data_IF_716230059467
#
_entry.id   IF_716230059467
#
_cell.length_a   1.000
_cell.length_b   1.000
_cell.length_c   1.000
_cell.angle_alpha   90.00
_cell.angle_beta   90.00
_cell.angle_gamma   90.00
#
_symmetry.space_group_name_H-M   'P 1'
#
loop_
_entity.id
_entity.type
_entity.pdbx_description
1 polymer ?
#
# COMPACT_ATOMS: atom_id res chain seq x y z
N UNK A 1 10.11 6.26 -12.23
CA UNK A 1 9.37 6.73 -13.00
C UNK A 1 10.37 7.95 -14.01
N UNK A 2 11.01 7.21 -14.74
CA UNK A 2 12.31 7.98 -15.62
C UNK A 2 11.75 8.89 -16.51
N UNK A 3 11.98 10.54 -15.81
CA UNK A 3 12.57 11.84 -16.45
C UNK A 3 11.52 12.58 -17.67
N UNK A 4 10.78 11.62 -18.67
CA UNK A 4 9.72 11.94 -19.89
C UNK A 4 9.15 12.11 -19.38
N UNK A 5 8.04 11.08 -18.07
CA UNK A 5 6.58 11.46 -17.90
C UNK A 5 6.69 12.55 -17.19
N UNK A 6 7.68 13.18 -16.18
CA UNK A 6 7.40 14.35 -15.39
C UNK A 6 7.91 15.70 -15.61
N UNK A 7 8.03 15.59 -17.31
CA UNK A 7 8.22 16.88 -18.37
C UNK A 7 7.35 16.85 -19.09
N UNK A 8 5.79 15.94 -18.76
CA UNK A 8 4.63 15.86 -19.31
C UNK A 8 3.51 16.85 -18.45
N UNK A 9 2.42 17.59 -19.08
CA UNK A 9 1.45 17.73 -17.96
C UNK A 9 0.17 16.75 -18.06
N UNK A 10 -0.70 16.61 -17.17
CA UNK A 10 -1.44 15.78 -17.47
C UNK A 10 -2.85 15.55 -18.60
N UNK A 11 -2.45 17.04 -18.70
CA UNK A 11 -3.33 16.92 -20.23
C UNK A 11 -2.18 16.58 -21.24
N UNK A 12 -1.41 16.41 -21.50
CA UNK A 12 -0.06 15.77 -22.39
C UNK A 12 -0.48 14.16 -22.06
N UNK A 13 -0.53 14.03 -20.91
CA UNK A 13 -0.51 12.19 -20.73
C UNK A 13 -1.86 12.10 -20.68
N UNK A 14 -3.20 12.42 -21.03
CA UNK A 14 -4.38 12.25 -21.11
C UNK A 14 -5.26 11.64 -20.09
N UNK A 15 -4.57 12.39 -19.03
CA UNK A 15 -5.24 11.91 -17.91
C UNK A 15 -5.84 12.64 -17.00
N UNK A 16 -6.69 14.06 -17.63
CA UNK A 16 -6.76 15.06 -17.51
C UNK A 16 -8.54 15.40 -18.06
N UNK A 17 -9.42 14.97 -17.65
CA UNK A 17 -10.72 15.25 -18.08
C UNK A 17 -11.65 15.96 -17.23
N UNK A 18 -11.64 16.79 -18.40
CA UNK A 18 -13.70 17.52 -18.21
C UNK A 18 -14.59 17.02 -18.15
N UNK A 19 -15.73 16.83 -17.18
CA UNK A 19 -16.86 16.46 -17.50
C UNK A 19 -17.71 17.46 -18.46
N UNK A 20 -17.53 18.66 -18.24
CA UNK A 20 -17.92 19.74 -18.99
C UNK A 20 -16.71 20.57 -19.58
N UNK A 21 -16.10 21.05 -20.55
CA UNK A 21 -15.19 21.74 -20.60
C UNK A 21 -15.85 23.56 -20.25
N UNK A 22 -14.68 24.29 -19.19
CA UNK A 22 -15.34 25.00 -19.06
C UNK A 22 -14.98 26.53 -20.13
N UNK A 23 -16.52 26.91 -20.06
CA UNK A 23 -16.14 28.40 -21.07
C UNK A 23 -15.36 29.24 -20.23
N UNK A 24 -14.70 30.14 -21.19
CA UNK A 24 -14.09 31.75 -20.68
C UNK A 24 -15.13 32.41 -19.41
N UNK A 25 -16.18 32.43 -19.54
CA UNK A 25 -17.05 32.77 -18.31
C UNK A 25 -16.66 32.27 -16.95
N UNK A 26 -16.76 30.79 -17.34
CA UNK A 26 -16.33 30.04 -16.03
C UNK A 26 -14.66 30.19 -15.53
N UNK A 27 -13.89 30.19 -16.37
CA UNK A 27 -12.61 30.64 -16.03
C UNK A 27 -12.19 32.13 -15.02
N UNK A 28 -13.27 33.00 -15.67
CA UNK A 28 -13.13 34.49 -15.11
C UNK A 28 -14.09 34.64 -13.58
N UNK A 29 -15.38 33.34 -13.74
CA UNK A 29 -15.87 33.56 -12.77
C UNK A 29 -15.62 32.85 -11.59
N UNK A 30 -14.97 31.06 -11.50
CA UNK A 30 -14.65 30.47 -10.36
C UNK A 30 -12.90 30.38 -10.41
N UNK A 31 -12.55 30.26 -9.24
CA UNK A 31 -11.18 30.71 -8.83
C UNK A 31 -10.58 28.47 -8.98
N UNK A 32 -11.70 28.41 -8.67
CA UNK A 32 -11.02 26.60 -8.59
C UNK A 32 -10.75 25.81 -9.88
N UNK A 33 -11.95 25.94 -10.89
CA UNK A 33 -11.77 26.00 -12.24
C UNK A 33 -11.13 26.60 -12.77
N UNK A 34 -10.09 27.97 -12.60
CA UNK A 34 -8.96 28.49 -13.35
C UNK A 34 -7.84 27.99 -12.70
N UNK A 35 -7.20 27.17 -11.91
CA UNK A 35 -6.48 26.66 -11.21
C UNK A 35 -6.49 25.72 -11.69
N UNK A 36 -7.28 24.87 -11.62
CA UNK A 36 -7.49 23.37 -12.28
C UNK A 36 -7.23 23.39 -13.67
N UNK A 37 -7.50 24.44 -14.20
CA UNK A 37 -7.43 24.53 -16.24
C UNK A 37 -5.76 24.67 -16.18
N UNK A 38 -5.68 25.81 -15.45
CA UNK A 38 -3.79 26.14 -15.62
C UNK A 38 -3.36 24.63 -15.25
N UNK A 39 -3.30 23.93 -13.89
CA UNK A 39 -2.62 22.74 -13.48
C UNK A 39 -2.61 21.80 -14.49
N UNK A 40 -3.95 21.38 -15.37
CA UNK A 40 -3.93 20.55 -16.28
C UNK A 40 -2.59 20.79 -17.37
N UNK A 41 -2.92 22.19 -17.60
CA UNK A 41 -1.37 22.30 -18.47
C UNK A 41 -0.02 22.48 -17.86
N UNK A 42 0.19 22.42 -16.75
CA UNK A 42 1.18 23.20 -16.04
C UNK A 42 2.02 20.97 -15.92
N UNK A 43 3.50 21.04 -16.05
CA UNK A 43 4.19 19.44 -16.01
C UNK A 43 3.95 19.28 -14.66
N UNK A 44 4.36 18.19 -14.40
CA UNK A 44 4.46 17.23 -13.51
C UNK A 44 5.52 17.70 -12.45
N UNK A 45 6.92 17.80 -13.34
CA UNK A 45 7.88 18.17 -12.40
C UNK A 45 7.51 19.42 -11.80
N UNK A 46 6.90 20.56 -12.00
CA UNK A 46 7.19 22.21 -12.04
C UNK A 46 5.72 22.27 -10.49
N UNK A 47 5.28 21.17 -10.40
CA UNK A 47 4.11 20.93 -9.61
C UNK A 47 4.73 21.61 -8.37
N UNK A 48 3.97 22.20 -7.48
CA UNK A 48 4.32 22.56 -5.93
C UNK A 48 3.64 21.93 -4.77
N UNK A 49 3.65 21.74 -3.89
CA UNK A 49 2.94 20.76 -2.78
C UNK A 49 1.37 21.22 -3.21
N UNK A 50 1.19 22.45 -2.88
CA UNK A 50 -0.45 23.22 -2.91
C UNK A 50 -0.80 22.50 -4.66
N UNK A 51 0.31 22.03 -5.66
CA UNK A 51 -0.31 21.44 -6.71
C UNK A 51 -0.73 20.40 -6.74
N UNK A 52 0.36 19.66 -5.99
CA UNK A 52 -0.27 18.29 -5.99
C UNK A 52 -1.77 18.15 -4.67
N UNK A 53 -1.45 18.41 -3.97
CA UNK A 53 -2.49 18.62 -2.99
C UNK A 53 -4.55 18.85 -3.41
N UNK A 54 -4.18 20.05 -4.56
CA UNK A 54 -5.32 20.42 -5.51
C UNK A 54 -5.73 19.52 -6.70
N UNK A 55 -4.27 18.31 -6.94
CA UNK A 55 -5.19 17.27 -7.95
C UNK A 55 -5.48 16.20 -7.40
N UNK A 56 -5.10 15.85 -6.24
CA UNK A 56 -5.08 14.77 -5.43
C UNK A 56 -6.63 15.00 -4.74
N UNK A 57 -6.80 16.33 -4.29
CA UNK A 57 -8.38 16.39 -3.68
C UNK A 57 -9.33 16.58 -4.64
N UNK A 58 -9.06 16.86 -6.33
CA UNK A 58 -10.09 16.68 -7.27
C UNK A 58 -10.04 15.54 -8.13
N UNK A 59 -8.99 14.40 -7.85
CA UNK A 59 -9.21 13.25 -8.05
C UNK A 59 -8.57 13.34 -9.80
N UNK A 60 -7.63 14.35 -9.57
CA UNK A 60 -6.83 13.96 -11.28
C UNK A 60 -5.68 13.81 -11.11
N UNK A 61 -5.60 12.66 -12.24
CA UNK A 61 -4.14 11.98 -12.80
C UNK A 61 -4.25 11.41 -11.47
N UNK A 62 -4.77 10.55 -10.71
CA UNK A 62 -4.68 9.85 -9.76
C UNK A 62 -3.11 9.21 -10.00
N UNK A 63 -2.97 8.42 -10.86
CA UNK A 63 -1.88 7.63 -11.49
C UNK A 63 -0.83 7.80 -11.40
N UNK A 64 -0.60 9.09 -11.58
CA UNK A 64 0.64 10.05 -11.38
C UNK A 64 0.61 11.35 -10.33
N UNK A 65 -0.16 11.25 -9.66
CA UNK A 65 -0.32 12.66 -8.70
C UNK A 65 0.04 11.53 -7.65
N UNK A 66 -0.87 11.09 -7.22
CA UNK A 66 -1.05 10.00 -5.94
C UNK A 66 0.76 9.31 -5.41
N UNK A 67 1.27 9.05 -6.47
CA UNK A 67 3.05 8.64 -6.24
C UNK A 67 3.71 9.60 -6.03
N UNK A 68 3.41 11.16 -6.38
CA UNK A 68 3.94 12.74 -5.86
C UNK A 68 3.54 12.88 -4.51
N UNK A 69 2.06 12.69 -4.22
CA UNK A 69 1.47 12.72 -2.75
C UNK A 69 2.17 11.84 -1.59
N UNK A 70 2.27 10.33 -1.88
CA UNK A 70 2.83 9.61 -1.33
C UNK A 70 4.20 9.92 -0.90
N UNK A 71 5.27 10.33 -2.05
CA UNK A 71 6.43 10.83 -1.89
C UNK A 71 6.39 11.74 -0.69
N UNK A 72 5.78 13.16 -0.37
CA UNK A 72 5.55 14.26 0.29
C UNK A 72 5.26 13.38 1.40
N UNK A 73 4.24 13.22 1.84
CA UNK A 73 3.87 12.44 3.11
C UNK A 73 4.95 11.64 3.46
N UNK A 74 5.95 10.53 2.80
CA UNK A 74 6.85 9.87 2.95
C UNK A 74 7.70 10.96 4.03
N UNK A 75 8.02 11.92 3.51
CA UNK A 75 8.83 12.67 3.89
C UNK A 75 8.28 13.34 5.24
N UNK A 76 7.15 14.10 5.11
CA UNK A 76 6.87 14.18 6.08
C UNK A 76 4.64 14.09 6.03
N UNK A 77 4.50 13.13 7.16
CA UNK A 77 2.76 12.97 7.23
C UNK A 77 1.85 14.01 7.66
N UNK A 78 2.54 15.18 8.16
CA UNK A 78 1.41 16.64 8.57
C UNK A 78 2.36 17.46 7.49
N UNK A 79 2.42 17.35 6.35
CA UNK A 79 2.65 18.02 5.28
C UNK A 79 1.85 19.11 5.15
N UNK A 80 2.18 20.25 5.52
CA UNK A 80 0.76 21.65 4.71
C UNK A 80 0.74 22.19 3.31
N UNK A 81 -0.08 21.66 2.64
CA UNK A 81 0.24 21.89 0.93
C UNK A 81 -1.03 22.78 1.02
N UNK A 82 -1.94 23.76 1.56
CA UNK A 82 -2.48 25.16 1.50
C UNK A 82 -3.67 25.64 2.23
N UNK A 83 -3.60 24.63 3.55
CA UNK A 83 -4.84 24.99 4.35
C UNK A 83 -4.42 24.89 5.95
N UNK A 84 -4.03 23.18 6.04
CA UNK A 84 -3.74 23.04 7.65
C UNK A 84 -2.30 21.92 7.20
N UNK A 85 -1.99 21.78 8.21
CA UNK A 85 -0.72 20.41 8.39
C UNK A 85 -1.61 19.43 8.33
N UNK A 86 -1.49 18.29 7.68
CA UNK A 86 -1.60 16.62 6.84
C UNK A 86 -2.85 16.94 6.09
N UNK A 87 -2.85 18.19 5.55
CA UNK A 87 -4.45 18.45 4.37
C UNK A 87 -3.88 17.31 3.12
N UNK A 88 -3.20 17.05 3.04
CA UNK A 88 -2.42 16.17 1.78
C UNK A 88 -3.08 14.91 2.03
N UNK A 89 -2.19 14.62 3.35
CA UNK A 89 -3.14 12.80 4.19
C UNK A 89 -4.33 12.78 3.92
N UNK A 90 -4.70 13.64 4.41
CA UNK A 90 -6.44 13.69 4.06
C UNK A 90 -7.46 13.50 2.79
N UNK A 91 -6.30 14.64 1.87
CA UNK A 91 -7.18 13.95 0.46
C UNK A 91 -6.30 12.62 -0.33
N UNK A 92 -5.32 12.38 0.59
CA UNK A 92 -5.05 10.52 0.13
C UNK A 92 -6.25 10.26 0.27
N UNK A 93 -6.05 10.08 1.76
CA UNK A 93 -7.35 9.11 2.36
C UNK A 93 -8.71 9.33 2.49
N UNK A 94 -8.96 10.11 1.87
CA UNK A 94 -10.66 10.55 0.98
C UNK A 94 -10.73 10.11 -0.38
N UNK A 95 -10.08 9.99 -1.19
CA UNK A 95 -10.13 9.03 -2.56
C UNK A 95 -11.40 8.40 -2.37
N UNK A 96 -12.27 7.57 -3.00
CA UNK A 96 -12.99 6.59 -3.33
C UNK A 96 -12.38 5.51 -3.18
N UNK A 97 -13.42 4.52 -2.11
CA UNK A 97 -13.13 3.12 -2.36
C UNK A 97 -12.62 2.32 -3.54
N UNK A 98 -13.24 2.85 -4.75
CA UNK A 98 -13.62 2.08 -5.71
C UNK A 98 -12.21 2.27 -6.68
N UNK A 99 -11.70 3.56 -6.52
CA UNK A 99 -10.69 3.59 -7.15
C UNK A 99 -9.01 2.28 -6.53
N UNK A 100 -9.31 2.55 -5.08
CA UNK A 100 -8.66 1.79 -4.55
C UNK A 100 -8.93 0.40 -4.86
N UNK A 101 -10.28 -0.03 -5.12
CA UNK A 101 -10.56 -1.69 -5.25
C UNK A 101 -9.86 -1.80 -6.86
N UNK A 102 -9.83 -0.77 -7.56
CA UNK A 102 -9.23 -1.25 -9.24
C UNK A 102 -7.64 -0.50 -9.24
N UNK A 103 -7.32 -0.09 -8.22
CA UNK A 103 -5.47 0.36 -8.11
C UNK A 103 -4.97 -0.31 -6.86
N UNK A 104 -5.42 -1.89 -6.26
CA UNK A 104 -4.83 -2.11 -5.01
C UNK A 104 -3.42 -1.59 -4.49
N UNK A 105 -2.33 -1.68 -5.24
CA UNK A 105 -0.98 -1.19 -5.42
C UNK A 105 -0.71 0.04 -4.68
N UNK A 106 -1.68 0.94 -5.30
CA UNK A 106 -1.73 2.66 -5.00
C UNK A 106 -2.54 2.06 -3.22
N UNK A 107 -3.49 1.43 -3.06
CA UNK A 107 -3.83 1.13 -1.72
C UNK A 107 -2.94 0.62 -0.72
N UNK A 108 -1.95 0.21 -1.10
CA UNK A 108 -1.12 -0.74 -0.39
C UNK A 108 -0.03 0.10 -0.21
N UNK A 109 0.11 1.15 -0.97
CA UNK A 109 1.01 2.20 -0.41
C UNK A 109 0.34 2.87 0.60
N UNK A 110 -0.69 3.22 0.80
CA UNK A 110 -1.18 4.76 1.53
C UNK A 110 -1.21 3.70 2.80
N UNK A 111 -2.13 2.43 2.96
CA UNK A 111 -1.91 1.38 3.68
C UNK A 111 -0.73 1.34 4.42
N UNK A 112 0.57 0.94 3.97
CA UNK A 112 1.67 1.15 4.62
C UNK A 112 2.22 2.23 5.12
N UNK A 113 2.48 3.18 4.69
CA UNK A 113 2.32 4.27 5.25
C UNK A 113 1.58 4.96 6.46
N UNK A 114 0.54 4.56 6.51
CA UNK A 114 -0.23 4.77 7.79
C UNK A 114 0.18 3.76 8.90
N UNK A 115 1.33 2.69 8.12
CA UNK A 115 1.03 1.75 9.32
C UNK A 115 2.42 1.55 10.14
N UNK A 116 3.30 2.31 9.64
CA UNK A 116 4.41 3.37 10.34
C UNK A 116 4.26 3.45 11.60
N UNK A 117 4.91 2.82 12.39
CA UNK A 117 5.13 3.39 14.31
C UNK A 117 5.33 5.10 14.40
N UNK A 118 6.03 5.28 13.44
CA UNK A 118 6.76 6.41 13.55
C UNK A 118 5.08 7.45 13.21
N UNK A 119 4.40 7.37 12.15
CA UNK A 119 3.61 8.08 11.66
C UNK A 119 2.48 7.79 12.26
N UNK A 120 1.84 6.36 13.11
CA UNK A 120 1.27 6.38 14.24
C UNK A 120 1.68 7.37 15.79
N UNK A 121 2.37 6.91 15.99
CA UNK A 121 2.68 7.84 16.83
C UNK A 121 2.73 9.70 16.56
N UNK A 122 3.02 10.11 15.42
CA UNK A 122 2.54 11.81 15.16
C UNK A 122 1.38 11.79 15.37
N UNK A 123 0.43 10.94 14.72
CA UNK A 123 -0.70 11.10 14.30
C UNK A 123 -1.68 11.16 15.90
N UNK A 124 -1.03 10.08 16.78
CA UNK A 124 -1.98 9.95 18.27
C UNK A 124 -1.60 11.73 19.07
N UNK A 125 -0.19 12.36 18.90
CA UNK A 125 -0.13 13.40 19.48
C UNK A 125 -0.78 14.60 18.92
N UNK A 126 -1.15 14.46 17.26
CA UNK A 126 -1.52 15.61 16.72
C UNK A 126 -3.58 15.61 17.06
N UNK A 127 -3.40 16.76 17.06
CA UNK A 127 -5.01 17.28 17.63
C UNK A 127 -6.13 18.27 16.65
N UNK A 128 -4.82 19.24 15.59
CA UNK A 128 -5.81 19.89 14.85
C UNK A 128 -6.49 20.03 14.04
N UNK A 129 -6.79 18.63 13.59
CA UNK A 129 -8.19 18.42 12.64
C UNK A 129 -8.31 16.56 12.94
N UNK A 130 -9.43 16.98 13.64
CA UNK A 130 -10.48 15.93 13.84
C UNK A 130 -10.82 14.97 13.07
N UNK A 131 -11.31 15.43 11.69
CA UNK A 131 -11.49 15.18 10.58
C UNK A 131 -10.33 13.94 10.03
N UNK A 132 -9.32 14.60 10.02
CA UNK A 132 -7.97 13.61 9.63
C UNK A 132 -7.73 12.50 10.93
N UNK A 133 -8.06 12.75 11.71
CA UNK A 133 -7.79 11.38 13.28
C UNK A 133 -8.73 10.52 12.87
N UNK A 134 -9.67 10.98 12.42
CA UNK A 134 -10.99 9.96 12.55
C UNK A 134 -10.73 9.12 11.13
N UNK A 135 -10.13 9.57 10.33
CA UNK A 135 -9.99 8.92 8.75
C UNK A 135 -8.73 8.20 8.55
N UNK A 136 -7.86 8.42 9.63
CA UNK A 136 -6.40 7.69 10.03
C UNK A 136 -6.70 6.73 10.73
N UNK A 137 -7.65 6.62 11.71
CA UNK A 137 -7.91 5.80 12.72
C UNK A 137 -8.68 4.73 11.67
N UNK A 138 -9.41 5.22 11.27
CA UNK A 138 -10.14 4.00 10.16
C UNK A 138 -9.46 3.32 9.21
N UNK A 139 -8.59 3.96 8.64
CA UNK A 139 -7.62 3.36 7.73
C UNK A 139 -6.48 2.13 8.88
N UNK A 140 -6.40 2.83 9.86
CA UNK A 140 -5.43 2.32 10.55
C UNK A 140 -5.78 1.05 11.38
N UNK A 141 -7.32 0.54 11.45
CA UNK A 141 -7.48 -0.29 11.56
C UNK A 141 -8.45 -1.54 10.27
N UNK A 142 -7.14 -0.89 9.26
CA UNK A 142 -7.77 -1.98 7.96
C UNK A 142 -6.48 -2.60 8.28
N UNK A 143 -6.98 -4.03 8.59
CA UNK A 143 -6.30 -5.21 8.72
C UNK A 143 -6.85 -6.83 8.19
N UNK A 144 -6.37 -7.35 7.22
CA UNK A 144 -6.78 -8.75 6.90
C UNK A 144 -5.96 -9.63 7.30
N UNK A 145 -6.85 -10.56 7.39
CA UNK A 145 -6.01 -12.38 8.43
C UNK A 145 -5.90 -12.52 6.93
N UNK A 146 -4.38 -13.85 6.98
CA UNK A 146 -4.40 -14.43 6.64
C UNK A 146 -3.79 -15.63 7.11
N UNK A 147 -4.75 -17.12 6.81
CA UNK A 147 -3.65 -18.37 7.51
C UNK A 147 -2.75 -18.72 6.52
N UNK A 148 -1.54 -19.02 7.01
CA UNK A 148 -0.37 -19.12 6.67
C UNK A 148 0.06 -20.46 7.08
N UNK A 149 0.52 -21.16 5.93
CA UNK A 149 1.08 -22.69 6.40
C UNK A 149 2.31 -22.86 5.77
N UNK A 150 3.08 -23.68 6.80
CA UNK A 150 4.76 -23.73 6.31
C UNK A 150 4.49 -25.54 6.85
N UNK A 151 5.36 -26.14 5.40
CA UNK A 151 5.83 -27.69 5.98
C UNK A 151 7.43 -27.74 5.79
N UNK A 152 8.25 -27.63 6.69
CA UNK A 152 9.42 -27.65 7.19
C UNK A 152 10.09 -28.94 7.05
N UNK A 153 11.30 -28.98 6.51
CA UNK A 153 11.65 -30.06 6.25
C UNK A 153 13.00 -30.82 7.39
N UNK A 154 12.79 -29.70 8.36
CA UNK A 154 14.05 -29.65 9.06
C UNK A 154 13.33 -29.44 10.72
N UNK A 155 12.96 -30.38 11.58
CA UNK A 155 12.02 -30.37 13.04
C UNK A 155 12.78 -29.39 13.95
N UNK A 156 13.76 -29.23 14.04
CA UNK A 156 14.52 -28.40 14.64
C UNK A 156 14.74 -26.96 14.50
N UNK A 157 14.22 -26.11 13.29
CA UNK A 157 13.86 -25.06 13.01
C UNK A 157 12.85 -24.41 14.13
N UNK A 158 13.55 -23.84 14.85
CA UNK A 158 12.63 -22.49 16.16
C UNK A 158 11.93 -22.34 15.00
N UNK A 159 10.17 -22.04 15.83
CA UNK A 159 9.24 -21.14 15.34
C UNK A 159 10.13 -19.33 14.90
N UNK A 160 10.64 -19.10 16.23
CA UNK A 160 11.24 -17.90 15.86
C UNK A 160 12.11 -17.88 14.37
N UNK A 161 12.81 -18.84 14.22
CA UNK A 161 13.43 -18.40 13.06
C UNK A 161 12.56 -18.14 11.65
N UNK A 162 11.27 -19.20 11.65
CA UNK A 162 10.07 -19.20 11.33
C UNK A 162 9.03 -17.88 10.47
N UNK A 163 9.37 -17.18 12.02
CA UNK A 163 8.57 -15.79 11.86
C UNK A 163 9.21 -14.72 11.33
N UNK A 164 10.61 -14.81 11.81
CA UNK A 164 11.74 -14.22 11.22
C UNK A 164 12.04 -14.15 9.55
N UNK A 165 12.15 -15.50 9.09
CA UNK A 165 11.76 -15.74 7.70
C UNK A 165 10.38 -14.90 7.06
N UNK A 166 9.13 -15.18 8.10
CA UNK A 166 8.02 -14.24 7.35
C UNK A 166 8.21 -12.65 7.40
N UNK A 167 8.74 -12.39 8.78
CA UNK A 167 8.97 -10.75 8.59
C UNK A 167 9.89 -10.33 7.45
N UNK A 168 11.03 -11.09 7.03
CA UNK A 168 11.76 -10.69 6.04
C UNK A 168 10.90 -10.61 5.01
N UNK A 169 10.11 -11.76 4.59
CA UNK A 169 9.47 -12.03 3.57
C UNK A 169 7.92 -10.87 3.19
N UNK A 170 7.76 -10.94 4.13
CA UNK A 170 6.69 -10.21 4.25
C UNK A 170 7.16 -8.40 4.12
N UNK A 171 7.76 -8.06 5.22
CA UNK A 171 8.07 -7.21 6.47
C UNK A 171 9.65 -6.62 5.62
N UNK A 172 9.87 -6.51 4.52
CA UNK A 172 10.82 -5.60 4.34
C UNK A 172 10.66 -4.32 4.46
N UNK A 173 10.09 -3.87 5.11
CA UNK A 173 9.63 -2.34 5.61
C UNK A 173 9.37 -2.42 6.95
N UNK A 174 9.87 -1.74 7.75
CA UNK A 174 9.66 -1.65 9.63
C UNK A 174 8.42 -1.16 9.95
N UNK A 175 7.32 -0.14 9.08
CA UNK A 175 6.32 -0.62 9.19
C UNK A 175 5.55 -1.23 8.81
N UNK A 176 5.78 -2.56 8.42
CA UNK A 176 4.64 -3.77 8.10
C UNK A 176 4.31 -4.07 9.41
N UNK A 177 3.18 -3.74 9.95
CA UNK A 177 2.96 -4.55 11.35
C UNK A 177 1.70 -5.70 10.95
N UNK A 178 2.88 -6.08 10.87
CA UNK A 178 2.38 -7.81 10.81
C UNK A 178 1.75 -9.08 12.14
N UNK A 179 0.97 -8.95 13.00
CA UNK A 179 0.70 -9.85 13.75
C UNK A 179 0.71 -11.28 13.68
N UNK A 180 1.13 -12.18 14.45
CA UNK A 180 0.94 -13.38 14.37
C UNK A 180 0.08 -14.00 15.66
N UNK A 181 -1.26 -14.43 15.15
CA UNK A 181 -2.27 -15.05 16.05
C UNK A 181 -2.45 -16.21 16.23
N UNK A 182 -3.07 -17.15 16.43
CA UNK A 182 -3.91 -18.15 16.70
C UNK A 182 -2.79 -19.28 15.59
N UNK A 183 -1.35 -19.86 16.09
CA UNK A 183 -0.56 -20.65 16.15
C UNK A 183 -0.88 -22.32 16.40
N UNK A 184 -0.75 -22.84 15.80
CA UNK A 184 -0.79 -24.40 15.44
C UNK A 184 0.02 -25.38 15.31
N UNK A 185 1.22 -26.35 15.78
CA UNK A 185 2.03 -26.79 15.49
C UNK A 185 1.76 -28.46 15.41
N UNK A 186 2.02 -29.31 14.10
CA UNK A 186 1.74 -30.29 14.08
C UNK A 186 3.21 -31.32 13.52
N UNK A 187 3.60 -31.91 14.02
CA UNK A 187 4.87 -32.75 13.65
C UNK A 187 4.35 -34.54 12.95
N UNK A 188 4.52 -34.51 12.04
CA UNK A 188 4.27 -35.78 11.22
C UNK A 188 5.07 -36.71 11.79
N UNK A 189 6.77 -36.26 11.15
CA UNK A 189 7.45 -37.32 11.81
C UNK A 189 8.51 -36.40 12.18
N UNK A 190 10.20 -37.15 12.47
CA UNK A 190 11.23 -36.56 12.71
C UNK A 190 11.87 -35.35 11.39
N UNK A 191 11.36 -36.02 10.32
CA UNK A 191 11.84 -35.10 9.01
C UNK A 191 10.52 -33.78 8.43
N UNK A 192 9.14 -34.27 8.95
CA UNK A 192 8.38 -33.20 8.18
C UNK A 192 7.53 -32.67 9.92
N UNK A 193 7.57 -31.48 10.10
CA UNK A 193 6.62 -30.64 11.07
C UNK A 193 5.74 -29.75 9.64
N UNK A 194 5.11 -29.19 10.15
CA UNK A 194 3.50 -28.14 9.79
C UNK A 194 3.69 -27.25 10.64
N UNK A 195 3.30 -25.74 10.46
CA UNK A 195 3.30 -24.78 11.09
C UNK A 195 1.40 -24.15 10.50
N UNK A 196 0.75 -23.93 11.26
CA UNK A 196 0.20 -23.01 10.37
C UNK A 196 -0.14 -21.68 11.78
N UNK A 197 -0.54 -20.46 10.82
CA UNK A 197 0.06 -19.25 11.69
C UNK A 197 -1.69 -17.87 11.40
N UNK A 198 -1.97 -17.70 12.04
CA UNK A 198 -2.81 -16.84 11.22
C UNK A 198 -1.83 -15.49 10.98
N UNK A 199 -1.66 -14.42 10.22
CA UNK A 199 -1.33 -12.96 10.08
C UNK A 199 -2.09 -12.40 9.95
N UNK A 200 -2.11 -11.34 10.74
CA UNK A 200 -3.06 -10.38 10.67
C UNK A 200 -2.12 -8.85 10.28
N UNK A 201 -1.90 -8.30 8.66
CA UNK A 201 -1.66 -7.54 8.09
C UNK A 201 -2.29 -6.13 7.38
N UNK A 202 -2.02 -5.41 6.80
CA UNK A 202 -1.78 -4.15 6.16
C UNK A 202 -2.22 -4.78 4.94
N UNK A 203 -0.93 -5.36 4.90
CA UNK A 203 -0.92 -6.05 2.73
C UNK A 203 -1.78 -6.79 2.21
N UNK A 204 -2.34 -6.36 1.37
CA UNK A 204 -3.15 -6.88 0.88
C UNK A 204 -2.92 -8.69 0.14
N UNK A 205 -3.83 -9.46 -0.10
CA UNK A 205 -3.49 -10.70 -0.26
C UNK A 205 -2.49 -10.88 -1.51
N UNK A 206 -3.05 -10.31 -2.63
CA UNK A 206 -2.25 -10.36 -4.17
C UNK A 206 -0.73 -9.65 -3.76
N UNK A 207 -0.73 -8.95 -2.82
CA UNK A 207 0.97 -8.30 -3.23
C UNK A 207 1.41 -8.88 -1.99
N UNK A 208 0.70 -9.65 -0.72
CA UNK A 208 1.76 -10.56 0.07
C UNK A 208 2.07 -11.98 -0.69
N UNK A 209 0.94 -12.30 -1.77
CA UNK A 209 1.91 -13.53 -2.40
C UNK A 209 2.25 -13.11 -3.64
N UNK A 210 2.64 -11.96 -4.06
CA UNK A 210 3.49 -11.59 -4.56
C UNK A 210 5.03 -11.39 -4.32
N UNK A 211 5.14 -10.25 -3.43
CA UNK A 211 6.68 -10.59 -2.66
C UNK A 211 7.22 -12.05 -2.01
N UNK A 212 6.09 -12.97 -1.67
CA UNK A 212 6.35 -14.51 -1.41
C UNK A 212 7.20 -15.10 -2.83
N UNK A 213 6.25 -14.68 -4.32
CA UNK A 213 6.93 -15.21 -5.54
C UNK A 213 7.90 -14.63 -6.01
N UNK A 214 8.06 -13.77 -5.18
CA UNK A 214 9.99 -12.99 -5.41
C UNK A 214 11.18 -13.68 -4.39
N UNK A 215 10.69 -14.13 -3.76
CA UNK A 215 11.90 -14.90 -2.61
C UNK A 215 11.63 -15.55 -3.35
N UNK A 216 10.91 -16.57 -3.90
CA UNK A 216 10.27 -17.57 -4.07
C UNK A 216 9.88 -18.20 -5.73
N UNK A 217 10.97 -18.83 -6.91
CA UNK A 217 10.33 -18.80 -7.74
C UNK A 217 9.21 -19.21 -8.47
N UNK A 218 8.25 -18.53 -9.46
CA UNK A 218 7.13 -18.29 -9.40
C UNK A 218 5.89 -19.24 -9.54
N UNK A 219 5.18 -19.22 -8.19
CA UNK A 219 4.42 -20.54 -8.12
C UNK A 219 3.36 -19.94 -8.59
N UNK A 220 2.47 -21.59 -8.94
CA UNK A 220 1.07 -21.78 -9.60
C UNK A 220 -0.01 -20.76 -8.90
N UNK A 221 -0.89 -20.35 -9.75
CA UNK A 221 -1.94 -19.65 -9.31
C UNK A 221 -3.14 -21.22 -8.79
N UNK A 222 -3.75 -21.40 -7.89
CA UNK A 222 -4.81 -22.85 -7.35
C UNK A 222 -5.63 -22.17 -6.47
N UNK A 223 -6.80 -21.15 -7.08
CA UNK A 223 -7.51 -20.61 -6.50
C UNK A 223 -7.27 -19.53 -5.64
N UNK A 224 -7.89 -19.47 -4.19
CA UNK A 224 -7.79 -18.87 -3.64
C UNK A 224 -6.69 -18.91 -2.42
N UNK A 225 -5.87 -19.71 -3.08
CA UNK A 225 -4.43 -20.26 -2.30
C UNK A 225 -3.03 -19.84 -2.96
N UNK A 226 -2.32 -19.26 -2.33
CA UNK A 226 -0.75 -19.31 -2.89
C UNK A 226 -0.15 -20.82 -1.93
N UNK A 227 0.37 -21.55 -3.13
CA UNK A 227 1.29 -22.82 -2.58
C UNK A 227 2.78 -22.41 -3.36
N UNK A 228 3.64 -23.02 -2.48
CA UNK A 228 4.77 -22.80 -3.41
C UNK A 228 5.73 -24.41 -2.35
N UNK A 229 6.37 -25.62 -3.58
CA UNK A 229 6.62 -26.25 -3.08
C UNK A 229 8.09 -26.74 -3.53
N UNK A 230 9.25 -27.02 -2.32
CA UNK A 230 10.57 -26.97 -2.55
C UNK A 230 10.85 -28.32 -3.28
N UNK A 231 9.72 -29.26 -3.88
CA UNK A 231 10.31 -30.61 -4.72
C UNK A 231 10.17 -30.13 -6.78
N UNK A 232 9.39 -28.58 -6.80
CA UNK A 232 8.98 -28.33 -8.01
C UNK A 232 9.51 -26.89 -8.64
N UNK A 233 9.60 -26.11 -7.43
CA UNK A 233 10.50 -24.94 -7.26
C UNK A 233 11.75 -24.52 -6.52
N UNK A 234 12.53 -23.67 -7.00
CA UNK A 234 13.57 -22.75 -6.39
C UNK A 234 12.94 -22.15 -5.17
N UNK A 235 13.67 -22.70 -3.51
CA UNK A 235 13.16 -22.00 -2.52
C UNK A 235 13.96 -21.38 -1.86
N UNK A 236 14.29 -19.97 -1.86
CA UNK A 236 15.32 -19.34 -1.18
C UNK A 236 15.36 -19.68 0.48
N UNK A 237 15.05 -20.65 1.27
CA UNK A 237 15.34 -20.91 2.15
C UNK A 237 15.38 -22.45 2.04
N UNK A 238 16.15 -23.40 2.28
CA UNK A 238 16.41 -24.60 2.46
C UNK A 238 15.59 -25.35 3.30
N UNK A 239 15.22 -25.03 4.32
CA UNK A 239 14.59 -25.78 5.70
C UNK A 239 12.71 -25.66 5.60
N UNK A 240 12.47 -24.66 4.31
CA UNK A 240 11.18 -24.88 4.10
C UNK A 240 10.75 -25.81 2.75
N UNK A 241 9.89 -26.39 3.12
CA UNK A 241 9.63 -27.89 1.72
C UNK A 241 8.09 -27.07 0.87
N UNK A 242 7.33 -26.36 1.85
CA UNK A 242 6.18 -25.88 1.10
C UNK A 242 5.51 -24.89 2.18
N UNK A 243 4.99 -24.08 1.66
CA UNK A 243 3.97 -22.69 1.72
C UNK A 243 2.92 -22.98 1.14
N UNK A 244 1.57 -22.21 2.02
CA UNK A 244 0.30 -21.90 1.45
C UNK A 244 0.48 -20.81 2.53
N UNK A 245 -0.10 -19.49 1.40
CA UNK A 245 -1.41 -18.67 2.16
C UNK A 245 -2.50 -18.51 1.60
N UNK A 246 -3.46 -18.35 2.56
CA UNK A 246 -5.52 -18.71 2.06
C UNK A 246 -5.55 -17.55 3.00
N UNK A 247 -6.73 -16.90 2.18
CA UNK A 247 -7.64 -16.10 2.62
C UNK A 247 -8.49 -16.51 3.69
N UNK A 248 -8.61 -15.93 4.58
CA UNK A 248 -10.08 -16.37 5.62
C UNK A 248 -11.04 -16.11 5.20
N UNK A 249 -12.07 -16.85 4.96
CA UNK A 249 -13.33 -16.92 3.91
C UNK A 249 -14.28 -15.49 5.08
#
# INVERSE_FOLDING_TARGET
MKNEILNKSLLELGEWTWLWQPSDDNLQSDRITMELDCLSKKKLCDYSNSDIYLAVSQEKGLRFTLPLAIRLIEDDILIECGFYSGDLLKAVLQIPTTYYQLNVDDFIKVASLISLKDNKRIMFDYHDNRELCRLYNLWGYYRKSYWVRIITNNYRLPIDDVKDFLYQTVGDDSSSEVDFSDYTRYWKSDNQGELTAMISTVIPFGVLRKRIAEQWTPADRIGNSFVANSGTMEINCKQISWISIDLED
#
